data_IF_502817998848
#
_entry.id   IF_502817998848
#
_cell.length_a   1.000
_cell.length_b   1.000
_cell.length_c   1.000
_cell.angle_alpha   90.00
_cell.angle_beta   90.00
_cell.angle_gamma   90.00
#
_symmetry.space_group_name_H-M   'P 1'
#
loop_
_entity.id
_entity.type
_entity.pdbx_description
1 polymer ?
#
# COMPACT_ATOMS: atom_id res chain seq x y z
N UNK A 1 23.51 -79.12 12.80
CA UNK A 1 24.19 -78.06 12.40
C UNK A 1 23.50 -76.83 12.25
N UNK A 2 22.99 -76.17 13.47
CA UNK A 2 22.59 -75.01 13.35
C UNK A 2 22.71 -73.83 12.83
N UNK A 3 21.78 -73.24 11.51
CA UNK A 3 22.58 -72.55 10.79
C UNK A 3 22.20 -70.97 11.42
N UNK A 4 22.78 -69.97 11.82
CA UNK A 4 23.18 -68.67 12.19
C UNK A 4 22.68 -67.86 11.51
N UNK A 5 21.86 -66.71 11.16
CA UNK A 5 21.33 -66.05 10.48
C UNK A 5 21.83 -64.59 11.02
N UNK A 6 22.75 -63.90 10.24
CA UNK A 6 23.05 -62.64 11.02
C UNK A 6 22.13 -61.40 10.94
N UNK A 7 22.24 -60.47 12.12
CA UNK A 7 21.06 -59.69 12.11
C UNK A 7 21.08 -58.18 10.96
N UNK A 8 19.82 -57.65 10.87
CA UNK A 8 19.72 -56.72 10.29
C UNK A 8 20.14 -55.29 10.82
N UNK A 9 20.73 -54.51 9.93
CA UNK A 9 21.49 -52.70 9.92
C UNK A 9 20.18 -52.38 9.12
N UNK A 10 19.73 -51.89 10.00
CA UNK A 10 18.71 -50.77 9.59
C UNK A 10 19.54 -49.31 9.55
N UNK A 11 19.48 -49.00 7.77
CA UNK A 11 20.23 -47.83 7.30
C UNK A 11 19.73 -46.60 7.60
N UNK A 12 19.82 -46.00 8.64
CA UNK A 12 18.53 -44.46 8.93
C UNK A 12 18.86 -43.46 7.33
N UNK A 13 17.59 -44.01 6.42
CA UNK A 13 17.57 -42.39 5.43
C UNK A 13 17.38 -41.61 5.77
N UNK A 14 18.47 -40.31 6.07
CA UNK A 14 17.86 -39.04 6.44
C UNK A 14 17.29 -38.51 5.21
N UNK A 15 15.97 -38.41 4.93
CA UNK A 15 15.47 -37.71 4.42
C UNK A 15 15.82 -36.31 4.38
N UNK A 16 16.64 -36.06 3.45
CA UNK A 16 16.60 -34.33 2.91
C UNK A 16 15.19 -34.01 2.59
N UNK A 17 14.22 -33.42 3.16
CA UNK A 17 12.74 -32.82 2.77
C UNK A 17 13.46 -31.39 2.48
N UNK A 18 13.92 -31.41 0.97
CA UNK A 18 14.29 -30.42 0.35
C UNK A 18 12.33 -29.85 0.12
N UNK A 19 11.88 -29.07 1.06
CA UNK A 19 11.02 -27.59 0.73
C UNK A 19 10.80 -27.35 -0.33
N UNK A 20 10.20 -27.65 -1.16
CA UNK A 20 9.76 -27.15 -2.64
C UNK A 20 8.75 -25.75 -2.57
N UNK A 21 9.45 -24.78 -2.60
CA UNK A 21 9.32 -24.02 -2.23
C UNK A 21 8.22 -23.49 -3.72
N UNK A 22 6.63 -24.20 -3.57
CA UNK A 22 5.94 -24.18 -4.91
C UNK A 22 5.82 -22.83 -5.32
N UNK A 23 6.08 -22.21 -6.68
CA UNK A 23 6.13 -21.14 -7.50
C UNK A 23 5.04 -20.87 -7.60
N UNK A 24 3.92 -20.43 -6.93
CA UNK A 24 2.63 -20.28 -7.28
C UNK A 24 2.41 -19.59 -8.39
N UNK A 25 1.31 -20.15 -9.18
CA UNK A 25 1.21 -20.30 -10.39
C UNK A 25 0.14 -18.90 -10.47
N UNK A 26 0.91 -17.70 -11.39
CA UNK A 26 -0.06 -16.48 -11.29
C UNK A 26 -1.18 -16.43 -11.27
N UNK A 27 -2.15 -16.11 -11.15
CA UNK A 27 -3.58 -16.23 -11.21
C UNK A 27 -3.92 -15.12 -12.79
N UNK A 28 -5.04 -16.06 -13.73
CA UNK A 28 -5.04 -15.19 -14.76
C UNK A 28 -6.18 -13.35 -14.35
N UNK A 29 -5.76 -12.76 -15.36
CA UNK A 29 -6.50 -11.71 -15.62
C UNK A 29 -7.89 -11.57 -15.52
N UNK A 30 -8.08 -12.39 -16.62
CA UNK A 30 -9.53 -12.85 -16.34
C UNK A 30 -10.54 -13.04 -15.27
N UNK A 31 -10.23 -14.18 -14.30
CA UNK A 31 -10.47 -14.72 -13.08
C UNK A 31 -10.35 -13.65 -11.85
N UNK A 32 -10.00 -11.89 -12.29
CA UNK A 32 -9.60 -10.93 -11.06
C UNK A 32 -10.59 -9.62 -11.63
N UNK A 33 -11.54 -9.60 -11.63
CA UNK A 33 -12.95 -9.05 -12.21
C UNK A 33 -12.26 -7.24 -11.65
N UNK A 34 -11.74 -6.67 -10.57
CA UNK A 34 -11.26 -5.85 -9.55
C UNK A 34 -9.96 -5.57 -10.41
N UNK A 35 -9.52 -6.31 -10.23
CA UNK A 35 -7.64 -5.62 -10.99
C UNK A 35 -7.69 -5.46 -12.53
N UNK A 36 -9.17 -5.77 -13.23
CA UNK A 36 -9.11 -5.62 -14.54
C UNK A 36 -9.60 -3.82 -14.32
N UNK A 37 -10.39 -3.45 -13.36
CA UNK A 37 -10.70 -2.22 -12.86
C UNK A 37 -10.01 -1.25 -12.64
N UNK A 38 -8.78 -1.84 -11.90
CA UNK A 38 -7.13 -0.91 -11.52
C UNK A 38 -6.77 -0.98 -12.40
N UNK A 39 -6.48 -2.11 -13.27
CA UNK A 39 -5.27 -1.83 -14.27
C UNK A 39 -5.80 -0.83 -15.28
N UNK A 40 -7.19 -0.73 -16.03
CA UNK A 40 -7.60 0.48 -16.50
C UNK A 40 -7.64 1.59 -16.07
N UNK A 41 -8.24 1.78 -14.76
CA UNK A 41 -8.30 2.72 -14.24
C UNK A 41 -6.32 3.56 -13.99
N UNK A 42 -5.42 2.83 -13.72
CA UNK A 42 -4.08 2.96 -13.78
C UNK A 42 -3.42 3.83 -15.37
N UNK A 43 -4.54 2.90 -16.79
CA UNK A 43 -3.77 3.33 -17.98
C UNK A 43 -4.46 4.67 -18.08
N UNK A 44 -5.83 4.98 -17.57
CA UNK A 44 -6.54 5.77 -17.99
C UNK A 44 -5.87 7.02 -16.92
N UNK A 45 -5.29 6.93 -15.90
CA UNK A 45 -4.67 7.70 -14.91
C UNK A 45 -3.43 8.16 -15.24
N UNK A 46 -2.64 7.89 -15.88
CA UNK A 46 -1.06 8.13 -16.23
C UNK A 46 -0.99 8.81 -17.19
N UNK A 47 -2.01 8.82 -18.72
CA UNK A 47 -1.88 10.20 -19.18
C UNK A 47 -2.44 11.74 -18.73
N UNK A 48 -3.91 11.33 -18.14
CA UNK A 48 -4.53 12.50 -17.15
C UNK A 48 -3.52 13.30 -16.20
N UNK A 49 -2.80 12.62 -15.64
CA UNK A 49 -2.01 13.36 -14.90
C UNK A 49 -0.76 13.38 -15.06
N UNK A 50 -0.04 13.00 -15.93
CA UNK A 50 0.67 13.45 -16.94
C UNK A 50 0.23 14.97 -17.53
N UNK A 51 -0.99 15.07 -18.44
CA UNK A 51 -1.06 16.03 -19.20
C UNK A 51 -1.48 16.93 -18.51
N UNK A 52 -2.63 16.47 -17.58
CA UNK A 52 -3.22 17.70 -16.46
C UNK A 52 -2.41 18.22 -15.58
N UNK A 53 -2.73 16.86 -14.30
CA UNK A 53 -2.02 17.56 -12.82
C UNK A 53 -0.80 17.96 -12.96
N UNK A 54 0.45 16.47 -13.44
CA UNK A 54 1.56 17.14 -13.20
C UNK A 54 1.88 18.16 -14.13
N UNK A 55 1.24 18.86 -15.37
CA UNK A 55 1.89 19.63 -16.33
C UNK A 55 1.97 20.84 -15.60
N UNK A 56 1.81 21.47 -14.29
CA UNK A 56 2.43 22.49 -14.09
C UNK A 56 3.99 22.36 -13.70
N UNK A 57 4.41 21.18 -12.98
CA UNK A 57 5.37 20.84 -12.75
C UNK A 57 6.48 20.66 -13.34
N UNK A 58 5.73 20.64 -15.03
CA UNK A 58 6.79 19.69 -16.12
C UNK A 58 7.64 21.14 -17.28
N UNK A 59 9.12 20.69 -17.11
CA UNK A 59 9.49 21.87 -17.42
C UNK A 59 8.97 21.73 -19.30
N UNK A 60 8.79 23.02 -20.05
CA UNK A 60 8.45 23.21 -21.15
C UNK A 60 9.00 22.17 -22.20
N UNK A 61 10.62 21.73 -21.83
CA UNK A 61 10.82 20.67 -22.88
C UNK A 61 9.83 19.22 -22.98
N UNK A 62 9.78 19.18 -21.86
CA UNK A 62 8.85 17.72 -21.91
C UNK A 62 7.39 17.79 -21.68
N UNK A 63 6.70 18.84 -21.57
CA UNK A 63 5.69 19.13 -21.71
C UNK A 63 4.48 18.62 -23.07
N UNK A 64 4.07 18.03 -23.53
CA UNK A 64 3.28 17.33 -24.98
C UNK A 64 2.59 18.98 -25.00
N UNK A 65 2.58 19.43 -26.55
CA UNK A 65 1.61 20.52 -26.89
C UNK A 65 0.24 20.07 -26.42
N UNK A 66 -0.39 18.85 -26.58
CA UNK A 66 -1.80 18.63 -26.34
C UNK A 66 -1.91 18.74 -25.13
N UNK A 67 -1.41 18.70 -24.21
CA UNK A 67 -1.16 19.22 -22.35
C UNK A 67 -1.73 20.70 -22.42
N UNK A 68 -1.56 21.76 -23.15
CA UNK A 68 -1.56 23.21 -22.88
C UNK A 68 -2.97 23.20 -23.50
N UNK A 69 -3.51 22.80 -24.12
CA UNK A 69 -4.62 23.02 -24.91
C UNK A 69 -5.76 22.03 -24.00
N UNK A 70 -5.67 20.52 -23.68
CA UNK A 70 -6.70 20.40 -22.67
C UNK A 70 -6.65 20.90 -21.43
N UNK A 71 -5.04 21.30 -20.73
CA UNK A 71 -5.32 22.27 -19.90
C UNK A 71 -6.52 23.92 -19.99
N UNK A 72 -5.95 24.65 -21.01
CA UNK A 72 -6.85 25.63 -21.47
C UNK A 72 -8.61 25.25 -21.21
N UNK A 73 -8.73 24.37 -21.80
CA UNK A 73 -10.21 23.46 -22.09
C UNK A 73 -10.86 23.43 -20.71
N UNK A 74 -9.97 22.66 -19.75
CA UNK A 74 -10.14 22.22 -18.20
C UNK A 74 -10.59 23.71 -17.58
N UNK A 75 -9.43 24.86 -17.32
CA UNK A 75 -9.77 25.71 -16.88
C UNK A 75 -10.96 26.42 -17.12
N UNK A 76 -11.42 26.62 -18.52
CA UNK A 76 -12.28 27.19 -19.17
C UNK A 76 -13.32 26.29 -18.59
N UNK A 77 -13.60 25.38 -18.58
CA UNK A 77 -14.92 24.38 -18.60
C UNK A 77 -14.92 23.89 -16.94
N UNK A 78 -14.12 24.48 -15.79
CA UNK A 78 -14.10 23.83 -14.40
C UNK A 78 -13.95 24.93 -13.43
N UNK A 79 -13.36 26.01 -14.36
CA UNK A 79 -12.33 27.02 -12.95
C UNK A 79 -11.83 26.60 -12.21
N UNK A 80 -11.38 25.53 -12.29
CA UNK A 80 -10.69 25.05 -11.09
C UNK A 80 -9.64 25.56 -10.01
N UNK A 81 -9.82 26.41 -9.33
CA UNK A 81 -8.59 27.58 -7.93
C UNK A 81 -7.46 26.58 -8.02
N UNK A 82 -7.53 24.97 -7.83
CA UNK A 82 -6.11 24.79 -7.66
C UNK A 82 -5.00 24.53 -8.46
N UNK A 83 -5.68 24.98 -9.98
CA UNK A 83 -4.66 24.90 -10.45
C UNK A 83 -4.70 26.56 -11.39
N UNK A 84 -5.11 27.56 -10.80
CA UNK A 84 -5.28 29.14 -10.77
C UNK A 84 -4.11 29.70 -9.92
N UNK A 85 -4.51 29.16 -8.79
CA UNK A 85 -4.11 29.73 -7.51
C UNK A 85 -3.95 28.62 -6.20
N UNK A 86 -2.41 27.68 -6.46
CA UNK A 86 -2.86 26.86 -5.75
C UNK A 86 -1.99 27.05 -4.23
N UNK A 87 -3.28 26.12 -3.77
CA UNK A 87 -2.53 26.38 -1.75
C UNK A 87 -1.31 26.04 -2.30
N UNK A 88 -0.64 26.33 -1.28
CA UNK A 88 0.52 25.29 -0.61
C UNK A 88 0.74 23.92 -0.52
N UNK A 89 -0.45 23.50 0.54
CA UNK A 89 -0.74 22.00 0.25
C UNK A 89 -1.18 21.67 -0.65
N UNK A 90 -1.46 21.94 -1.53
CA UNK A 90 -1.83 21.49 -3.17
C UNK A 90 -0.84 21.35 -3.81
N UNK A 91 -0.03 22.15 -3.78
CA UNK A 91 1.45 21.92 -4.13
C UNK A 91 2.52 20.88 -3.85
N UNK A 92 2.28 20.56 -2.61
CA UNK A 92 2.76 19.08 -1.82
C UNK A 92 1.99 18.09 -2.82
N UNK A 93 0.41 17.81 -2.56
CA UNK A 93 0.25 16.66 -3.21
C UNK A 93 0.30 16.44 -5.07
N UNK A 94 0.33 17.50 -5.58
CA UNK A 94 1.17 17.45 -7.38
C UNK A 94 2.80 16.91 -7.08
N UNK A 95 3.69 16.99 -5.86
CA UNK A 95 4.95 16.87 -5.24
C UNK A 95 4.48 14.93 -5.21
N UNK A 96 3.56 15.18 -4.58
CA UNK A 96 3.47 13.32 -3.96
C UNK A 96 2.85 12.76 -5.07
N UNK A 97 2.31 13.12 -5.90
CA UNK A 97 1.83 12.60 -7.31
C UNK A 97 2.88 12.84 -8.30
N UNK A 98 3.49 13.49 -8.45
CA UNK A 98 4.94 13.10 -9.00
C UNK A 98 5.78 12.03 -8.56
N UNK A 99 6.56 12.07 -7.20
CA UNK A 99 6.88 11.40 -6.84
C UNK A 99 6.61 9.86 -6.30
N UNK A 100 5.49 9.71 -5.99
CA UNK A 100 4.84 8.61 -5.67
C UNK A 100 3.79 8.01 -6.80
N UNK A 101 2.56 8.75 -6.88
CA UNK A 101 1.67 8.37 -7.28
C UNK A 101 2.33 7.88 -8.77
N UNK A 102 2.75 8.50 -9.82
CA UNK A 102 3.20 8.55 -11.41
C UNK A 102 4.12 7.27 -11.19
N UNK A 103 5.44 6.92 -10.38
CA UNK A 103 6.00 5.60 -10.56
C UNK A 103 5.27 4.55 -9.89
N UNK A 104 4.86 4.79 -9.03
CA UNK A 104 3.81 3.68 -8.62
C UNK A 104 2.80 3.39 -10.02
N UNK A 105 2.29 4.05 -10.17
CA UNK A 105 0.76 4.08 -11.43
C UNK A 105 1.81 3.14 -12.42
N UNK A 106 2.69 3.66 -12.98
CA UNK A 106 3.88 2.78 -14.08
C UNK A 106 3.99 1.40 -13.64
N UNK A 107 4.11 1.31 -12.15
CA UNK A 107 5.32 -0.44 -11.90
C UNK A 107 3.49 -0.79 -12.13
N UNK A 108 2.12 -0.52 -11.21
CA UNK A 108 0.78 -1.12 -11.54
C UNK A 108 0.30 -1.56 -12.36
N UNK A 109 0.60 -0.79 -13.82
CA UNK A 109 0.07 -1.07 -15.18
C UNK A 109 1.10 -2.45 -15.48
N UNK A 110 2.43 -2.35 -14.67
CA UNK A 110 3.33 -3.87 -14.97
C UNK A 110 2.88 -5.07 -14.62
N UNK A 111 2.49 -4.63 -13.76
CA UNK A 111 2.62 -5.75 -12.35
C UNK A 111 1.25 -6.55 -12.07
N UNK A 112 0.30 -5.93 -12.18
CA UNK A 112 -1.25 -6.37 -12.56
C UNK A 112 -1.63 -7.37 -13.16
N UNK A 113 -1.06 -7.43 -14.49
CA UNK A 113 -1.41 -8.45 -15.07
C UNK A 113 -0.34 -9.53 -14.80
N UNK A 114 0.34 -9.64 -14.11
CA UNK A 114 1.81 -10.76 -13.34
C UNK A 114 1.32 -11.45 -12.06
N UNK A 115 0.34 -10.63 -11.54
CA UNK A 115 -0.14 -10.73 -10.17
C UNK A 115 0.49 -11.25 -8.69
N UNK A 116 1.63 -9.77 -9.22
CA UNK A 116 2.47 -9.90 -8.20
C UNK A 116 2.61 -9.90 -6.73
N UNK A 117 2.72 -10.29 -5.77
CA UNK A 117 2.50 -10.70 -4.28
C UNK A 117 1.91 -9.23 -3.51
N UNK A 118 3.42 -8.30 -4.19
CA UNK A 118 2.90 -6.71 -3.58
C UNK A 118 2.09 -5.96 -4.09
N UNK A 119 1.57 -6.20 -5.23
CA UNK A 119 0.06 -5.20 -5.63
C UNK A 119 -0.58 -4.65 -4.64
N UNK A 120 -1.27 -6.09 -4.11
CA UNK A 120 -2.39 -5.43 -2.90
C UNK A 120 -2.03 -4.27 -1.93
N UNK A 121 -0.68 -4.14 -1.34
CA UNK A 121 -0.02 -3.53 -0.66
C UNK A 121 0.31 -2.26 -1.00
N UNK A 122 0.68 -2.53 -2.33
CA UNK A 122 1.09 -0.72 -2.83
C UNK A 122 -0.28 -0.58 -3.51
N UNK A 123 -1.64 -1.03 -3.44
CA UNK A 123 -2.61 -0.24 -3.63
C UNK A 123 -3.44 0.01 -2.56
N UNK A 124 -3.15 -0.63 -1.21
CA UNK A 124 -3.76 0.13 -0.54
C UNK A 124 -2.88 1.34 -0.12
N UNK A 125 -1.49 1.52 -0.12
CA UNK A 125 -0.97 2.53 -0.03
C UNK A 125 -1.44 3.67 -1.12
N UNK A 126 -1.73 2.95 -2.23
CA UNK A 126 -1.61 4.28 -3.39
C UNK A 126 -3.31 4.66 -3.09
N UNK A 127 -4.36 3.73 -2.47
CA UNK A 127 -5.57 4.06 -2.81
C UNK A 127 -6.02 5.04 -1.15
N UNK A 128 -4.72 4.79 0.00
CA UNK A 128 -4.86 5.98 1.10
C UNK A 128 -4.63 7.26 0.70
N UNK A 129 -4.15 7.21 0.34
CA UNK A 129 -3.43 8.84 -0.19
C UNK A 129 -4.09 9.05 -0.82
N UNK A 130 -4.91 8.50 -2.28
CA UNK A 130 -6.03 9.44 -3.36
C UNK A 130 -6.79 9.41 -2.24
N UNK A 131 -7.27 8.61 -1.62
CA UNK A 131 -8.68 9.19 -0.71
C UNK A 131 -8.40 10.03 0.17
N UNK A 132 -7.76 10.42 1.05
CA UNK A 132 -7.35 11.51 1.39
C UNK A 132 -6.68 12.55 0.64
N UNK A 133 -6.05 12.91 -0.40
CA UNK A 133 -5.96 14.08 -1.01
C UNK A 133 -7.32 14.30 -1.80
N UNK A 134 -7.61 13.38 -2.89
CA UNK A 134 -9.03 13.81 -3.22
C UNK A 134 -10.27 14.39 -1.69
N UNK A 135 -10.45 13.50 -0.95
CA UNK A 135 -10.92 13.88 0.14
C UNK A 135 -10.85 15.55 0.61
N UNK A 136 -9.69 15.74 0.75
CA UNK A 136 -9.33 16.77 1.00
C UNK A 136 -9.83 18.05 0.10
N UNK A 137 -9.42 18.17 -1.56
CA UNK A 137 -9.96 18.88 -2.61
C UNK A 137 -11.54 18.78 -2.41
N UNK A 138 -12.34 17.71 -2.13
CA UNK A 138 -13.79 17.85 -2.44
C UNK A 138 -14.00 18.70 -1.21
N UNK A 139 -13.74 18.51 0.06
CA UNK A 139 -14.23 19.65 1.74
C UNK A 139 -13.76 20.89 0.91
N UNK A 140 -12.95 21.31 0.58
CA UNK A 140 -12.49 22.79 0.42
C UNK A 140 -12.96 23.07 -0.53
N UNK A 141 -13.48 22.58 -1.75
CA UNK A 141 -14.27 22.80 -3.07
C UNK A 141 -15.78 23.14 -1.98
N UNK A 142 -16.20 22.13 -1.28
CA UNK A 142 -17.26 22.78 -0.73
C UNK A 142 -17.44 23.77 0.25
N UNK A 143 -16.42 24.22 0.82
CA UNK A 143 -16.29 25.76 1.41
C UNK A 143 -15.95 26.72 0.26
N UNK A 144 -15.86 26.55 -0.85
CA UNK A 144 -15.30 27.85 -1.80
C UNK A 144 -16.57 28.81 -2.16
N UNK A 145 -16.66 29.92 -1.66
CA UNK A 145 -17.31 30.83 -1.92
C UNK A 145 -17.06 31.82 -3.32
N UNK A 146 -18.37 31.90 -3.92
CA UNK A 146 -18.39 32.57 -6.00
C UNK A 146 -18.64 31.36 -6.38
N UNK A 147 -18.83 30.63 -6.14
CA UNK A 147 -19.45 29.43 -6.95
C UNK A 147 -20.95 29.26 -7.82
N UNK A 148 -21.34 28.87 -8.70
CA UNK A 148 -22.88 28.28 -9.10
C UNK A 148 -22.77 26.99 -8.27
N UNK A 149 -24.35 26.65 -8.39
CA UNK A 149 -24.02 25.31 -7.57
C UNK A 149 -24.44 24.33 -8.58
N UNK A 150 -23.98 24.92 -10.29
CA UNK A 150 -23.64 23.91 -11.21
C UNK A 150 -22.39 23.92 -11.09
N UNK A 151 -21.48 25.13 -11.17
CA UNK A 151 -19.77 25.02 -11.37
C UNK A 151 -20.14 24.19 -10.16
N UNK A 152 -20.12 23.80 -9.21
CA UNK A 152 -19.19 22.84 -7.79
C UNK A 152 -20.14 21.55 -8.17
N UNK A 153 -20.73 21.32 -9.11
CA UNK A 153 -21.71 19.89 -9.39
C UNK A 153 -20.74 19.76 -10.74
N UNK A 154 -19.94 20.38 -11.06
CA UNK A 154 -19.13 19.92 -12.36
C UNK A 154 -17.70 19.40 -11.73
N UNK A 155 -17.16 20.21 -10.84
CA UNK A 155 -16.13 19.87 -9.87
C UNK A 155 -16.33 18.49 -9.02
N UNK A 156 -17.23 18.11 -8.61
CA UNK A 156 -17.98 17.37 -7.50
C UNK A 156 -17.83 16.06 -8.44
N UNK A 157 -18.43 16.24 -10.09
CA UNK A 157 -18.30 15.29 -11.24
C UNK A 157 -16.47 14.73 -11.52
N UNK A 158 -15.72 15.48 -11.01
CA UNK A 158 -14.45 15.22 -11.27
C UNK A 158 -14.24 14.71 -10.26
N UNK A 159 -13.87 15.04 -9.37
CA UNK A 159 -13.28 14.42 -7.70
C UNK A 159 -13.96 13.31 -6.77
N UNK A 160 -15.57 13.05 -7.25
CA UNK A 160 -16.20 12.23 -6.23
C UNK A 160 -15.76 10.70 -7.05
N UNK A 161 -15.93 10.53 -8.15
CA UNK A 161 -15.55 9.75 -8.69
C UNK A 161 -14.11 8.94 -8.48
N UNK A 162 -13.17 9.71 -8.62
CA UNK A 162 -12.13 9.28 -7.74
C UNK A 162 -11.77 9.01 -6.10
N UNK A 163 -12.58 9.66 -5.66
CA UNK A 163 -12.71 9.66 -4.10
C UNK A 163 -13.36 7.98 -3.93
N UNK A 164 -14.61 7.97 -4.65
CA UNK A 164 -15.53 6.39 -4.64
C UNK A 164 -14.04 5.09 -4.92
N UNK A 165 -13.44 5.35 -5.90
CA UNK A 165 -12.88 4.51 -6.93
C UNK A 165 -11.74 4.40 -6.05
N UNK A 166 -11.13 5.35 -5.10
CA UNK A 166 -10.02 4.73 -4.21
C UNK A 166 -10.75 4.06 -3.12
N UNK A 167 -11.86 4.59 -2.29
CA UNK A 167 -12.50 4.38 -1.09
C UNK A 167 -12.57 2.44 -1.32
N UNK A 168 -13.08 1.92 -2.70
CA UNK A 168 -13.31 0.93 -3.20
C UNK A 168 -11.66 -0.21 -2.74
N UNK A 169 -11.03 0.47 -4.02
CA UNK A 169 -9.29 0.01 -3.73
C UNK A 169 -8.91 -0.44 -2.49
N UNK A 170 -9.14 0.69 -2.00
CA UNK A 170 -8.57 0.61 -0.61
C UNK A 170 -9.09 -0.67 -0.01
N UNK A 171 -10.48 -0.60 0.09
CA UNK A 171 -10.91 -1.74 1.06
C UNK A 171 -10.89 -3.49 0.43
N UNK A 172 -11.01 -3.17 -0.77
CA UNK A 172 -10.59 -4.85 -1.15
C UNK A 172 -8.77 -5.14 -0.94
N UNK A 173 -7.85 -3.93 -1.07
CA UNK A 173 -6.47 -4.08 -1.30
C UNK A 173 -6.06 -4.45 0.52
N UNK A 174 -7.08 -3.34 1.66
CA UNK A 174 -6.98 -3.99 2.72
C UNK A 174 -7.33 -5.32 3.22
N UNK A 175 -8.21 -6.16 2.63
CA UNK A 175 -8.66 -7.38 2.84
C UNK A 175 -7.60 -8.25 2.25
N UNK A 176 -7.07 -8.00 1.08
CA UNK A 176 -5.92 -8.77 0.37
C UNK A 176 -4.68 -9.30 1.31
N UNK A 177 -4.40 -7.56 2.07
CA UNK A 177 -2.99 -7.54 2.69
C UNK A 177 -3.09 -8.50 3.85
N UNK A 178 -4.32 -8.11 4.51
CA UNK A 178 -5.24 -8.79 5.78
C UNK A 178 -4.64 -10.30 5.58
N UNK A 179 -5.43 -11.12 4.38
CA UNK A 179 -5.63 -12.22 4.23
C UNK A 179 -4.07 -12.97 3.97
N UNK A 180 -3.33 -12.35 3.37
CA UNK A 180 -1.35 -12.35 3.23
C UNK A 180 -0.90 -12.39 4.25
N UNK A 181 -0.94 -11.87 5.48
CA UNK A 181 -0.65 -11.43 6.49
C UNK A 181 -0.73 -12.98 7.70
N UNK A 182 -2.14 -13.08 7.54
CA UNK A 182 -3.22 -13.97 8.30
C UNK A 182 -2.52 -15.27 7.94
N UNK A 183 -2.09 -15.98 6.53
CA UNK A 183 -1.69 -16.81 6.10
C UNK A 183 -0.21 -17.04 6.49
N UNK A 184 0.58 -16.05 6.81
CA UNK A 184 2.03 -16.12 7.29
C UNK A 184 1.92 -16.45 8.98
N UNK A 185 1.04 -16.18 9.52
CA UNK A 185 1.50 -16.04 10.77
C UNK A 185 1.29 -18.12 11.00
N UNK A 186 2.46 -18.57 11.62
CA UNK A 186 2.23 -19.89 12.72
C UNK A 186 1.32 -20.09 14.06
N UNK A 187 0.59 -20.54 13.86
CA UNK A 187 -0.52 -21.41 14.77
C UNK A 187 0.20 -21.34 16.48
N UNK A 188 1.31 -20.33 16.50
CA UNK A 188 2.16 -20.68 17.67
C UNK A 188 1.62 -19.63 18.91
N UNK A 189 0.44 -19.36 18.89
CA UNK A 189 -0.36 -18.70 19.73
C UNK A 189 -1.44 -19.42 21.03
N UNK A 190 -1.67 -20.94 19.91
CA UNK A 190 -2.39 -21.66 21.05
C UNK A 190 -1.32 -23.06 21.97
N UNK A 191 0.02 -22.71 21.95
CA UNK A 191 1.24 -23.26 22.66
C UNK A 191 1.69 -22.89 23.87
N UNK A 192 1.36 -21.65 24.28
CA UNK A 192 1.83 -21.46 25.59
C UNK A 192 0.74 -21.20 26.56
N UNK A 193 -0.21 -21.84 26.54
CA UNK A 193 -1.18 -22.57 28.27
C UNK A 193 -1.36 -23.70 27.47
N UNK A 194 -0.26 -24.88 28.19
CA UNK A 194 -0.30 -26.01 28.43
C UNK A 194 -0.08 -26.58 30.10
N UNK A 195 -0.87 -27.19 31.08
CA UNK A 195 -0.33 -26.95 32.44
C UNK A 195 0.88 -27.68 32.95
N UNK A 196 1.07 -27.21 33.96
CA UNK A 196 2.09 -27.62 34.89
C UNK A 196 3.53 -27.40 34.99
N UNK A 197 4.34 -27.02 35.63
CA UNK A 197 5.75 -27.34 36.65
C UNK A 197 4.76 -26.48 37.69
N UNK A 198 4.37 -26.95 38.76
CA UNK A 198 4.55 -27.11 40.71
C UNK A 198 6.40 -27.05 40.65
N UNK A 199 6.63 -25.96 41.29
CA UNK A 199 8.08 -25.36 42.05
C UNK A 199 8.06 -24.54 43.00
N UNK A 200 7.65 -25.03 44.20
CA UNK A 200 7.02 -24.42 45.38
C UNK A 200 8.57 -24.34 45.84
N UNK A 201 9.45 -23.18 46.35
CA UNK A 201 10.88 -22.98 46.48
C UNK A 201 11.05 -21.96 47.30
N UNK A 202 11.13 -21.19 48.16
CA UNK A 202 11.35 -20.11 49.20
C UNK A 202 11.63 -18.70 48.86
N UNK A 203 10.29 -17.53 49.18
CA UNK A 203 10.22 -16.50 50.10
C UNK A 203 11.91 -16.58 50.59
N UNK A 204 11.69 -14.67 50.55
CA UNK A 204 12.68 -13.73 51.03
C UNK A 204 14.41 -13.41 51.36
N UNK A 205 14.21 -12.33 51.33
CA UNK A 205 15.41 -11.44 52.29
C UNK A 205 16.88 -11.10 51.34
N UNK A 206 17.11 -9.66 50.58
CA UNK A 206 17.71 -8.46 51.19
C UNK A 206 17.93 -7.41 51.16
N UNK A 207 17.33 -6.22 51.00
CA UNK A 207 17.89 -5.11 50.82
C UNK A 207 19.23 -4.91 51.73
N UNK A 208 19.79 -3.90 51.24
CA UNK A 208 21.01 -3.09 52.06
C UNK A 208 22.61 -4.35 52.03
N UNK A 209 23.41 -3.47 50.80
CA UNK A 209 24.60 -2.74 51.34
C UNK A 209 25.50 -2.29 49.88
N UNK A 210 25.61 -0.99 49.78
CA UNK A 210 27.15 -0.78 48.96
C UNK A 210 27.28 0.60 48.39
N UNK A 211 26.98 2.34 48.77
CA UNK A 211 27.45 2.94 48.98
C UNK A 211 28.97 2.65 48.74
N UNK A 212 30.07 3.03 48.01
CA UNK A 212 31.35 3.76 47.86
C UNK A 212 32.32 3.68 46.51
N UNK A 213 32.48 4.97 45.85
CA UNK A 213 33.53 5.36 45.19
C UNK A 213 33.21 6.56 44.24
N UNK A 214 32.71 7.51 45.24
CA UNK A 214 33.80 8.49 44.96
C UNK A 214 34.91 8.69 44.11
N UNK A 215 34.66 9.63 43.41
CA UNK A 215 35.81 10.80 42.98
C UNK A 215 36.16 10.93 41.50
N UNK A 216 35.81 11.87 40.48
CA UNK A 216 36.73 13.13 40.78
C UNK A 216 36.88 14.13 39.84
N UNK A 217 36.73 15.49 40.39
CA UNK A 217 37.01 16.91 39.19
C UNK A 217 36.34 17.15 38.65
N UNK A 218 35.88 18.65 38.34
CA UNK A 218 36.76 19.77 39.12
C UNK A 218 35.65 20.77 38.41
#
# INVERSE_FOLDING_TARGET
MASIQPSQTSSGGIQSQSQSQGHRRPRPLASRKLDIVYLVFFIIHVPVMLLIDLAPLQPTWLRPRISYTLREYYLERYQDRYFEHPPAWFTAYMYLEAGYHSPLSLWMIWNIPRDHILVPLHLLLFALETAITTLTCVVDVAAWEGYTAIQRKDLYGLYVPYLVIACIMGIDAFFRVKRQITIMQPADTNARTGPGVSGSGLVAEAEENGQQQKGKRA
#
